data_IF_752713822108
#
_entry.id   IF_752713822108
#
_cell.length_a   1.000
_cell.length_b   1.000
_cell.length_c   1.000
_cell.angle_alpha   90.00
_cell.angle_beta   90.00
_cell.angle_gamma   90.00
#
_symmetry.space_group_name_H-M   'P 1'
#
loop_
_entity.id
_entity.type
_entity.pdbx_description
1 polymer ?
#
# COMPACT_ATOMS: atom_id res chain seq x y z
N UNK A 1 -12.23 3.70 10.47
CA UNK A 1 -13.57 4.51 11.13
C UNK A 1 -15.11 3.71 11.47
N UNK A 2 -15.18 3.01 10.68
CA UNK A 2 -16.87 2.42 10.90
C UNK A 2 -16.51 1.49 11.97
N UNK A 3 -15.38 0.90 12.29
CA UNK A 3 -15.21 -0.17 13.67
C UNK A 3 -14.98 0.16 14.58
N UNK A 4 -14.01 2.20 14.70
CA UNK A 4 -13.86 2.54 16.09
C UNK A 4 -15.03 3.57 16.75
N UNK A 5 -15.52 4.44 15.44
CA UNK A 5 -16.08 5.33 15.98
C UNK A 5 -17.75 5.13 15.53
N UNK A 6 -17.89 3.53 14.97
CA UNK A 6 -19.43 3.52 14.92
C UNK A 6 -19.86 4.35 13.81
N UNK A 7 -19.04 4.88 13.20
CA UNK A 7 -20.17 6.14 12.04
C UNK A 7 -19.58 6.01 10.83
N UNK A 8 -20.38 5.49 9.83
CA UNK A 8 -20.05 5.23 8.08
C UNK A 8 -19.34 6.86 7.66
N UNK A 9 -18.28 7.44 7.30
CA UNK A 9 -17.85 8.14 6.53
C UNK A 9 -18.67 8.24 5.44
N UNK A 10 -19.07 9.86 4.87
CA UNK A 10 -19.38 10.08 2.99
C UNK A 10 -18.20 9.70 2.26
N UNK A 11 -18.06 9.14 0.94
CA UNK A 11 -16.93 8.78 0.48
C UNK A 11 -17.72 10.15 -0.65
N UNK A 12 -18.36 10.63 -0.65
CA UNK A 12 -19.20 11.83 -1.44
C UNK A 12 -17.63 13.28 -1.61
N UNK A 13 -17.01 13.19 -0.40
CA UNK A 13 -15.94 14.34 -0.48
C UNK A 13 -14.43 13.75 -0.74
N UNK A 14 -13.87 14.18 -1.52
CA UNK A 14 -12.23 14.20 -1.45
C UNK A 14 -11.45 15.37 -0.72
N UNK A 15 -10.58 15.25 0.13
CA UNK A 15 -9.78 16.31 0.35
C UNK A 15 -8.43 15.84 0.57
N UNK A 16 -7.91 16.88 -0.75
CA UNK A 16 -6.31 16.67 -1.01
C UNK A 16 -5.44 17.54 0.15
N UNK A 17 -4.26 17.21 -0.12
CA UNK A 17 -3.07 17.45 1.02
C UNK A 17 -3.46 19.33 1.23
N UNK A 18 -3.39 19.32 1.95
CA UNK A 18 -3.63 21.38 2.13
C UNK A 18 -4.96 22.20 0.84
N UNK A 19 -5.73 21.20 0.86
CA UNK A 19 -6.30 21.62 -0.74
C UNK A 19 -5.88 21.94 -1.83
N UNK A 20 -4.72 21.54 -1.43
CA UNK A 20 -3.92 21.71 -3.25
C UNK A 20 -4.22 20.60 -4.47
N UNK A 21 -4.62 21.50 -5.09
CA UNK A 21 -5.14 20.07 -6.51
C UNK A 21 -4.81 20.79 -7.76
N UNK A 22 -4.76 19.54 -8.89
CA UNK A 22 -4.46 19.34 -10.26
C UNK A 22 -5.27 18.47 -10.97
N UNK A 23 -5.40 18.77 -12.27
CA UNK A 23 -6.48 17.47 -13.13
C UNK A 23 -6.30 16.29 -12.27
N UNK A 24 -4.95 15.67 -12.17
CA UNK A 24 -4.57 14.60 -11.81
C UNK A 24 -5.51 14.11 -10.49
N UNK A 25 -5.46 14.85 -9.73
CA UNK A 25 -5.89 14.89 -8.10
C UNK A 25 -7.18 14.79 -8.06
N UNK A 26 -7.85 15.82 -8.94
CA UNK A 26 -9.45 15.61 -9.13
C UNK A 26 -9.45 14.08 -9.87
N UNK A 27 -8.95 13.75 -11.14
CA UNK A 27 -9.11 12.47 -11.37
C UNK A 27 -9.34 11.70 -10.62
N UNK A 28 -8.41 11.67 -10.01
CA UNK A 28 -8.30 10.52 -8.84
C UNK A 28 -9.50 10.41 -7.89
N UNK A 29 -9.79 11.91 -7.03
CA UNK A 29 -11.05 11.96 -6.15
C UNK A 29 -11.99 11.37 -6.93
N UNK A 30 -12.59 11.65 -8.28
CA UNK A 30 -13.88 11.22 -8.97
C UNK A 30 -13.32 9.49 -9.19
N UNK A 31 -12.66 8.92 -9.25
CA UNK A 31 -12.66 7.79 -10.13
C UNK A 31 -12.59 7.03 -8.36
N UNK A 32 -12.55 7.52 -7.53
CA UNK A 32 -12.68 6.93 -6.25
C UNK A 32 -13.98 7.12 -5.36
N UNK A 33 -15.52 7.26 -6.57
CA UNK A 33 -16.75 7.78 -6.14
C UNK A 33 -16.96 9.41 -5.24
N UNK A 34 -15.89 10.22 -5.43
CA UNK A 34 -15.99 11.48 -5.28
C UNK A 34 -16.70 12.82 -5.61
N UNK A 35 -17.57 13.35 -5.37
CA UNK A 35 -18.51 14.39 -6.31
C UNK A 35 -17.72 15.79 -6.28
N UNK A 36 -17.59 15.83 -4.53
CA UNK A 36 -17.02 16.84 -3.98
C UNK A 36 -15.31 16.88 -4.14
N UNK A 37 -14.76 17.85 -3.93
CA UNK A 37 -13.12 18.51 -3.79
C UNK A 37 -13.30 19.37 -3.22
N UNK A 38 -12.91 19.46 -1.76
CA UNK A 38 -12.52 20.41 -1.08
C UNK A 38 -11.04 20.65 -1.52
N UNK A 39 -10.97 22.18 -1.74
CA UNK A 39 -10.09 22.69 -2.50
C UNK A 39 -9.64 24.33 -1.92
N UNK A 40 -8.55 24.09 -1.54
CA UNK A 40 -8.06 26.04 -0.62
C UNK A 40 -8.38 26.61 -2.14
N UNK A 41 -8.68 28.18 -1.92
CA UNK A 41 -8.68 29.03 -2.77
C UNK A 41 -7.60 29.39 -3.38
N UNK A 42 -6.43 29.85 -2.61
CA UNK A 42 -4.82 29.99 -3.20
C UNK A 42 -4.65 28.48 -4.30
N UNK A 43 -5.20 27.42 -4.20
CA UNK A 43 -4.89 26.31 -5.52
C UNK A 43 -5.78 26.00 -6.59
N UNK A 44 -6.54 27.16 -6.74
CA UNK A 44 -7.42 27.40 -8.16
C UNK A 44 -7.41 28.70 -8.85
N UNK A 45 -7.84 28.62 -10.09
CA UNK A 45 -7.69 29.80 -10.62
C UNK A 45 -8.86 30.56 -10.67
N UNK A 46 -8.99 31.56 -10.20
CA UNK A 46 -10.24 32.55 -10.37
C UNK A 46 -10.00 33.01 -11.58
N UNK A 47 -11.25 33.16 -12.72
CA UNK A 47 -11.55 33.33 -13.73
C UNK A 47 -12.70 34.64 -13.89
N UNK A 48 -13.20 34.79 -12.71
CA UNK A 48 -14.44 35.74 -12.57
C UNK A 48 -13.91 37.17 -11.97
N UNK A 49 -14.79 38.00 -12.22
CA UNK A 49 -14.03 39.40 -11.76
C UNK A 49 -14.65 39.98 -10.35
N UNK A 50 -15.38 38.93 -9.79
CA UNK A 50 -16.39 39.20 -8.52
C UNK A 50 -15.11 39.96 -7.75
N UNK A 51 -15.91 41.48 -7.08
CA UNK A 51 -15.00 42.09 -5.90
C UNK A 51 -15.49 41.98 -4.47
N UNK A 52 -16.22 40.47 -4.70
CA UNK A 52 -16.18 39.88 -3.35
C UNK A 52 -15.92 38.35 -3.08
N UNK A 53 -15.34 37.35 -2.30
CA UNK A 53 -15.27 36.24 -1.93
C UNK A 53 -16.31 35.35 -2.39
N UNK A 54 -16.78 34.51 -2.98
CA UNK A 54 -18.29 34.20 -3.80
C UNK A 54 -18.05 32.81 -2.35
N UNK A 55 -19.71 32.01 -2.49
CA UNK A 55 -20.01 30.96 -2.05
C UNK A 55 -18.50 29.82 -2.28
N UNK A 56 -18.62 28.85 -1.66
CA UNK A 56 -18.23 27.96 -1.58
C UNK A 56 -18.04 26.78 -2.57
N UNK A 57 -18.85 26.64 -2.88
CA UNK A 57 -19.67 25.45 -4.18
C UNK A 57 -19.47 26.20 -5.32
N UNK A 58 -18.45 25.24 -6.33
CA UNK A 58 -17.72 25.99 -7.32
C UNK A 58 -17.81 24.60 -8.19
N UNK A 59 -18.69 24.71 -9.66
CA UNK A 59 -18.45 23.64 -10.50
C UNK A 59 -17.25 24.18 -11.31
N UNK A 60 -16.28 23.03 -11.37
CA UNK A 60 -14.87 22.49 -11.72
C UNK A 60 -15.29 21.62 -13.07
N UNK A 61 -15.96 21.63 -13.66
CA UNK A 61 -16.21 20.62 -14.75
C UNK A 61 -16.65 18.95 -14.40
N UNK A 62 -16.91 18.30 -15.34
CA UNK A 62 -17.38 16.80 -15.27
C UNK A 62 -18.00 16.34 -14.07
N UNK A 63 -18.94 17.47 -13.75
CA UNK A 63 -20.17 16.80 -12.76
C UNK A 63 -19.66 17.34 -11.27
N UNK A 64 -18.05 17.65 -11.56
CA UNK A 64 -17.50 17.82 -9.88
C UNK A 64 -17.69 19.08 -9.56
N UNK A 65 -17.67 19.14 -8.27
CA UNK A 65 -18.05 20.44 -7.62
C UNK A 65 -16.55 20.64 -6.94
N UNK A 66 -15.71 21.63 -6.62
CA UNK A 66 -14.50 22.68 -5.59
C UNK A 66 -15.61 22.82 -4.46
N UNK A 67 -15.33 22.60 -3.46
CA UNK A 67 -16.11 23.27 -2.21
C UNK A 67 -14.49 23.92 -1.82
N UNK A 68 -14.92 25.34 -1.86
CA UNK A 68 -14.08 26.26 -1.83
C UNK A 68 -13.63 26.75 -0.69
N UNK A 69 -12.53 26.02 0.02
CA UNK A 69 -11.77 26.95 1.47
C UNK A 69 -11.34 27.89 1.57
N UNK A 70 -11.76 28.89 1.98
CA UNK A 70 -10.74 30.24 2.29
C UNK A 70 -9.32 29.81 2.83
N UNK A 71 -8.25 30.60 1.91
CA UNK A 71 -6.78 29.74 2.12
C UNK A 71 -6.54 30.95 3.37
N UNK A 72 -6.92 32.14 3.53
CA UNK A 72 -6.82 33.00 4.72
C UNK A 72 -6.97 32.43 6.28
N UNK A 73 -8.40 32.38 6.19
CA UNK A 73 -8.96 31.21 7.43
C UNK A 73 -8.47 30.05 7.81
N UNK A 74 -8.10 29.27 6.79
CA UNK A 74 -7.81 28.05 6.65
C UNK A 74 -6.31 27.73 7.19
N UNK A 75 -5.86 28.74 7.08
CA UNK A 75 -3.98 28.85 7.58
C UNK A 75 -4.20 29.89 8.78
N UNK A 76 -5.26 30.04 9.44
CA UNK A 76 -4.91 31.19 10.57
C UNK A 76 -4.19 30.54 11.77
N UNK A 77 -4.42 29.28 11.98
CA UNK A 77 -3.97 28.45 13.33
C UNK A 77 -2.78 27.77 12.59
N UNK A 78 -1.81 27.89 11.84
CA UNK A 78 -0.40 27.40 11.62
C UNK A 78 0.20 27.85 12.40
N UNK A 79 1.80 26.85 12.26
CA UNK A 79 2.78 27.55 13.19
C UNK A 79 2.39 27.29 14.58
N UNK A 80 3.41 27.51 15.39
CA UNK A 80 3.67 26.94 16.76
C UNK A 80 2.66 28.07 17.49
N UNK A 81 1.63 27.41 18.57
CA UNK A 81 0.67 28.46 19.14
C UNK A 81 0.94 27.55 20.40
N UNK A 82 1.75 27.69 21.07
CA UNK A 82 1.84 27.30 22.36
C UNK A 82 2.08 28.26 23.78
N UNK A 83 2.38 29.91 22.66
CA UNK A 83 2.42 30.83 23.62
C UNK A 83 1.39 31.63 23.62
N UNK A 84 0.34 31.73 24.91
CA UNK A 84 -0.45 32.38 24.98
C UNK A 84 -0.61 33.72 24.16
N UNK A 85 0.34 34.81 23.69
CA UNK A 85 0.29 35.71 22.76
C UNK A 85 0.18 35.16 21.41
N UNK A 86 0.55 34.32 21.05
CA UNK A 86 0.80 33.25 19.23
C UNK A 86 -1.12 32.92 19.30
N UNK A 87 -1.39 32.18 19.92
CA UNK A 87 -2.97 31.96 20.46
C UNK A 87 -4.19 32.66 20.22
N UNK A 88 -3.25 34.40 20.95
CA UNK A 88 -4.49 35.47 21.04
C UNK A 88 -4.49 35.69 19.57
N UNK A 89 -3.59 36.13 19.38
CA UNK A 89 -2.90 36.61 17.60
C UNK A 89 -4.03 35.29 16.60
N UNK A 90 -3.65 34.61 16.12
CA UNK A 90 -4.53 33.56 15.81
C UNK A 90 -5.86 33.51 15.61
N UNK A 91 -6.62 33.96 16.75
CA UNK A 91 -7.58 33.81 16.94
C UNK A 91 -8.12 35.27 16.87
N UNK A 92 -8.02 36.12 16.91
CA UNK A 92 -7.88 37.56 16.45
C UNK A 92 -7.73 37.57 15.18
N UNK A 93 -6.86 37.25 14.41
CA UNK A 93 -6.63 37.01 12.64
C UNK A 93 -8.00 36.46 12.23
N UNK A 94 -8.05 35.20 13.04
CA UNK A 94 -9.35 34.77 12.19
C UNK A 94 -10.47 34.97 12.18
N UNK A 95 -11.07 35.68 13.32
CA UNK A 95 -12.20 36.67 13.50
C UNK A 95 -12.29 38.32 12.84
N UNK A 96 -11.15 38.92 12.87
CA UNK A 96 -11.00 39.82 11.51
C UNK A 96 -11.18 39.24 10.46
N UNK A 97 -10.64 38.65 9.64
CA UNK A 97 -10.16 37.80 8.32
C UNK A 97 -12.23 37.21 8.26
N UNK A 98 -12.98 36.77 9.08
CA UNK A 98 -14.42 36.08 9.06
C UNK A 98 -14.90 37.61 8.60
N UNK A 99 -15.15 38.50 9.97
CA UNK A 99 -15.89 39.77 9.69
C UNK A 99 -15.11 40.69 8.68
N UNK A 100 -14.16 40.66 7.78
CA UNK A 100 -13.37 41.17 6.54
C UNK A 100 -14.59 39.96 5.48
N UNK A 101 -14.55 39.06 5.75
CA UNK A 101 -15.58 38.56 4.78
C UNK A 101 -16.96 38.61 4.76
N UNK A 102 -17.52 38.96 6.11
CA UNK A 102 -18.99 39.38 6.53
C UNK A 102 -18.83 40.63 5.27
N UNK A 103 -18.01 42.12 5.64
CA UNK A 103 -18.50 42.61 5.05
C UNK A 103 -17.89 43.01 3.59
N UNK A 104 -18.02 42.20 2.63
CA UNK A 104 -17.49 42.74 1.53
C UNK A 104 -18.75 42.55 0.32
N UNK A 105 -19.69 42.24 1.45
CA UNK A 105 -21.29 42.57 0.53
C UNK A 105 -22.48 41.67 1.36
N UNK A 106 -23.75 42.63 1.22
CA UNK A 106 -25.12 42.08 1.50
C UNK A 106 -25.76 40.79 1.45
N UNK A 107 -24.55 40.09 0.15
CA UNK A 107 -25.38 38.57 0.46
C UNK A 107 -25.09 37.81 1.19
N UNK A 108 -25.67 36.69 1.34
CA UNK A 108 -25.83 35.71 1.88
C UNK A 108 -24.77 35.03 1.46
N UNK A 109 -23.74 34.35 2.17
CA UNK A 109 -22.82 32.96 1.24
C UNK A 109 -22.20 32.06 2.68
N UNK A 110 -21.69 30.97 1.62
CA UNK A 110 -20.93 29.82 2.25
C UNK A 110 -19.90 29.93 2.32
N UNK A 111 -19.34 30.18 3.32
CA UNK A 111 -17.82 30.32 3.37
C UNK A 111 -17.43 29.21 4.31
N UNK A 112 -16.15 28.28 3.54
CA UNK A 112 -15.45 26.80 4.28
C UNK A 112 -14.18 27.12 4.90
N UNK A 113 -14.17 26.91 5.58
CA UNK A 113 -12.91 26.63 6.68
C UNK A 113 -12.43 25.45 6.43
N UNK A 114 -11.21 24.86 5.72
CA UNK A 114 -10.23 23.21 5.82
C UNK A 114 -9.10 23.87 6.57
N UNK A 115 -8.52 23.42 7.91
CA UNK A 115 -7.62 23.71 8.29
C UNK A 115 -6.61 22.74 8.24
N UNK A 116 -5.70 22.53 9.02
CA UNK A 116 -4.61 21.33 8.93
C UNK A 116 -5.21 20.20 9.43
N UNK A 117 -5.33 18.97 9.30
CA UNK A 117 -5.67 17.48 9.27
C UNK A 117 -5.59 16.91 10.73
N UNK A 118 -4.06 17.55 11.58
CA UNK A 118 -3.38 17.28 12.33
C UNK A 118 -3.09 18.50 13.03
N UNK A 119 -3.98 19.18 14.04
CA UNK A 119 -3.57 20.09 14.83
C UNK A 119 -2.85 19.68 15.63
N UNK A 120 -1.75 20.34 16.91
CA UNK A 120 -1.65 19.94 17.81
C UNK A 120 -2.31 20.54 18.84
N UNK A 121 -2.51 20.51 20.37
CA UNK A 121 -3.06 20.48 21.36
C UNK A 121 -3.77 22.24 21.55
N UNK A 122 -2.47 22.57 21.43
CA UNK A 122 -2.25 24.05 21.48
C UNK A 122 -3.15 24.79 19.95
N UNK A 123 -2.84 24.21 18.93
CA UNK A 123 -3.41 24.82 18.06
C UNK A 123 -5.26 24.26 17.73
N UNK A 124 -5.65 23.18 18.42
CA UNK A 124 -7.17 22.73 18.39
C UNK A 124 -7.84 23.38 19.56
N UNK A 125 -7.17 24.00 20.81
CA UNK A 125 -7.96 24.59 21.54
C UNK A 125 -8.00 26.30 20.83
N UNK A 126 -6.67 26.91 20.27
CA UNK A 126 -7.30 28.13 20.09
C UNK A 126 -7.94 28.38 18.13
N UNK A 127 -8.28 27.00 17.70
CA UNK A 127 -9.70 26.42 16.90
C UNK A 127 -10.95 26.67 17.34
N UNK A 128 -11.01 26.19 18.60
CA UNK A 128 -12.23 25.91 19.87
C UNK A 128 -12.42 27.20 19.87
N UNK A 129 -11.77 28.29 20.30
CA UNK A 129 -12.31 29.26 21.08
C UNK A 129 -12.63 30.16 19.93
N UNK A 130 -11.99 30.23 19.04
CA UNK A 130 -12.19 30.70 17.56
C UNK A 130 -13.47 30.48 17.07
N UNK A 131 -14.17 29.06 17.12
CA UNK A 131 -15.45 28.87 16.74
C UNK A 131 -16.10 29.70 17.72
N UNK A 132 -16.29 29.23 18.74
CA UNK A 132 -16.92 30.03 20.06
C UNK A 132 -17.35 31.10 20.30
N UNK A 133 -16.15 32.49 19.64
CA UNK A 133 -15.72 33.65 19.81
C UNK A 133 -17.36 34.12 18.41
N UNK A 134 -16.85 32.79 17.10
CA UNK A 134 -17.54 33.10 15.65
C UNK A 134 -19.25 33.30 15.91
N UNK A 135 -19.61 32.04 17.38
CA UNK A 135 -20.94 31.64 17.43
C UNK A 135 -21.71 32.55 18.70
N UNK A 136 -21.09 33.38 18.84
CA UNK A 136 -21.29 34.54 19.70
C UNK A 136 -21.45 35.34 18.56
N UNK A 137 -20.99 35.89 17.83
CA UNK A 137 -20.91 37.05 17.01
C UNK A 137 -22.19 36.97 16.32
N UNK A 138 -22.34 38.10 15.62
CA UNK A 138 -23.99 38.09 14.74
C UNK A 138 -23.63 38.34 13.33
N UNK A 139 -22.08 38.05 12.86
CA UNK A 139 -22.13 38.08 11.65
C UNK A 139 -21.65 37.05 10.72
N UNK A 140 -21.95 36.08 11.83
CA UNK A 140 -21.92 34.39 10.91
C UNK A 140 -22.83 33.14 11.83
N UNK A 141 -23.45 32.62 10.85
CA UNK A 141 -24.05 31.44 11.37
C UNK A 141 -23.01 29.90 10.98
N UNK A 142 -23.15 28.87 11.86
CA UNK A 142 -22.52 27.61 11.28
C UNK A 142 -23.71 27.32 10.30
N UNK A 143 -23.17 26.28 9.57
CA UNK A 143 -23.69 25.27 8.92
C UNK A 143 -23.13 23.89 8.26
N UNK A 144 -23.92 22.54 8.08
CA UNK A 144 -23.18 21.37 7.93
C UNK A 144 -22.83 21.50 6.55
N UNK A 145 -20.87 21.14 6.61
CA UNK A 145 -20.40 20.84 5.09
C UNK A 145 -21.44 20.80 3.50
N UNK A 146 -22.23 19.94 4.27
CA UNK A 146 -23.02 19.20 2.87
C UNK A 146 -24.30 20.50 2.07
N UNK A 147 -24.11 21.06 3.17
CA UNK A 147 -25.53 21.89 2.78
C UNK A 147 -24.50 23.70 2.35
N UNK A 148 -23.30 23.76 2.80
CA UNK A 148 -22.22 24.44 2.17
C UNK A 148 -21.83 24.20 0.65
N UNK A 149 -21.56 22.51 0.42
CA UNK A 149 -21.16 21.94 -1.04
C UNK A 149 -22.60 21.92 -1.90
N UNK A 150 -23.65 21.97 -1.50
CA UNK A 150 -25.27 22.42 -2.17
C UNK A 150 -25.39 23.84 -2.49
N UNK A 151 -25.18 24.71 -2.27
CA UNK A 151 -25.41 25.66 -2.00
C UNK A 151 -25.41 26.49 -3.49
N UNK A 152 -26.14 27.11 -4.36
CA UNK A 152 -26.20 27.65 -5.63
C UNK A 152 -25.06 28.90 -5.39
N UNK A 153 -24.13 28.18 -6.38
CA UNK A 153 -22.51 29.19 -7.02
C UNK A 153 -23.46 30.18 -7.38
N UNK A 154 -22.55 31.46 -6.80
CA UNK A 154 -22.43 32.88 -7.01
C UNK A 154 -22.66 32.96 -8.79
N UNK A 155 -23.62 33.80 -9.19
CA UNK A 155 -23.15 34.40 -10.65
C UNK A 155 -21.76 35.12 -10.82
N UNK A 156 -20.90 34.59 -11.97
CA UNK A 156 -19.49 34.60 -12.52
C UNK A 156 -18.53 34.54 -11.63
N UNK A 157 -18.99 33.75 -10.22
CA UNK A 157 -17.92 33.01 -9.91
C UNK A 157 -16.90 31.91 -10.52
N UNK A 158 -16.34 31.66 -11.55
CA UNK A 158 -15.81 30.82 -12.45
C UNK A 158 -14.34 30.84 -11.77
N UNK A 159 -14.36 29.60 -11.55
CA UNK A 159 -13.06 28.39 -10.89
C UNK A 159 -12.17 28.01 -12.14
N UNK A 160 -10.96 27.58 -12.08
CA UNK A 160 -10.38 26.56 -13.06
C UNK A 160 -9.97 25.99 -12.17
N UNK A 161 -9.22 24.33 -11.84
CA UNK A 161 -8.54 23.58 -11.93
C UNK A 161 -7.25 24.29 -12.58
N UNK A 162 -6.14 24.47 -11.90
CA UNK A 162 -4.47 24.39 -12.58
C UNK A 162 -4.32 23.72 -13.31
N UNK A 163 -3.12 23.96 -14.30
CA UNK A 163 -2.47 22.74 -14.44
C UNK A 163 -1.67 21.99 -13.45
N UNK A 164 -1.28 20.87 -13.90
CA UNK A 164 -0.12 20.35 -12.80
C UNK A 164 1.38 21.26 -12.56
N UNK A 165 1.74 21.65 -13.75
CA UNK A 165 2.84 22.73 -13.50
C UNK A 165 2.90 23.49 -12.22
N UNK A 166 1.46 24.13 -12.17
CA UNK A 166 1.18 25.40 -11.28
C UNK A 166 0.84 24.25 -9.77
N UNK A 167 0.97 23.09 -9.49
CA UNK A 167 0.82 22.36 -8.02
C UNK A 167 2.38 23.03 -7.54
N UNK A 168 2.15 22.97 -5.98
CA UNK A 168 3.19 23.57 -5.25
C UNK A 168 3.81 22.82 -5.03
N UNK A 169 5.88 22.77 -5.63
CA UNK A 169 6.54 22.33 -5.49
C UNK A 169 6.97 21.63 -4.22
N UNK A 170 6.81 22.39 -3.22
CA UNK A 170 6.95 22.12 -1.61
C UNK A 170 5.96 20.56 -1.32
N UNK A 171 4.48 20.48 -1.59
CA UNK A 171 3.77 19.47 -1.67
C UNK A 171 4.29 18.10 -2.35
N UNK A 172 4.81 18.72 -3.78
CA UNK A 172 5.09 17.79 -4.91
C UNK A 172 6.31 16.82 -3.94
N UNK A 173 7.22 17.63 -3.33
CA UNK A 173 8.69 17.06 -2.80
C UNK A 173 7.99 16.08 -1.61
N UNK A 174 7.17 16.12 -0.86
CA UNK A 174 6.43 15.41 0.08
C UNK A 174 5.59 14.10 -0.46
N UNK A 175 5.89 14.05 -1.81
CA UNK A 175 5.11 12.99 -1.86
C UNK A 175 5.41 11.85 -2.40
N UNK A 176 4.71 10.42 -1.82
CA UNK A 176 5.68 9.04 -1.95
C UNK A 176 6.37 8.64 -3.47
N UNK A 177 7.70 8.97 -3.63
CA UNK A 177 8.11 8.65 -5.15
C UNK A 177 7.78 7.61 -5.53
N UNK A 178 7.97 7.22 -7.08
CA UNK A 178 7.53 6.17 -8.04
C UNK A 178 7.85 4.85 -7.32
N UNK A 179 9.54 4.71 -7.18
CA UNK A 179 10.37 3.43 -5.93
C UNK A 179 9.02 2.56 -5.18
N UNK A 180 8.61 3.78 -4.74
CA UNK A 180 7.95 3.38 -3.12
C UNK A 180 6.86 2.70 -3.78
N UNK A 181 5.81 2.80 -4.80
CA UNK A 181 4.78 2.26 -5.30
C UNK A 181 5.45 0.58 -6.12
N UNK A 182 6.60 0.72 -6.82
CA UNK A 182 6.80 -0.38 -6.93
C UNK A 182 7.56 -1.20 -5.84
N UNK A 183 7.77 -0.51 -4.96
CA UNK A 183 8.27 -1.57 -4.06
C UNK A 183 6.91 -2.14 -3.49
N UNK A 184 6.29 -1.35 -3.19
CA UNK A 184 4.77 -2.10 -2.52
C UNK A 184 4.14 -3.01 -3.38
N UNK A 185 4.34 -3.04 -4.59
CA UNK A 185 3.86 -3.81 -6.05
C UNK A 185 4.85 -5.03 -6.02
N UNK A 186 6.03 -4.83 -5.78
CA UNK A 186 6.82 -5.97 -5.29
C UNK A 186 6.09 -6.62 -4.27
N UNK A 187 6.49 -6.37 -2.98
CA UNK A 187 5.95 -6.53 -1.49
C UNK A 187 4.31 -7.77 -1.89
N UNK A 188 2.83 -6.82 -2.80
CA UNK A 188 1.79 -7.60 -3.05
C UNK A 188 2.57 -9.07 -3.95
N UNK A 189 3.04 -8.82 -5.02
CA UNK A 189 3.31 -10.13 -5.91
C UNK A 189 4.21 -11.49 -4.94
N UNK A 190 5.07 -10.99 -4.36
CA UNK A 190 5.43 -11.77 -3.30
C UNK A 190 4.46 -12.29 -2.39
N UNK A 191 3.39 -11.77 -1.93
CA UNK A 191 2.80 -12.09 -1.00
C UNK A 191 1.36 -12.90 -1.76
N UNK A 192 1.56 -12.39 -3.06
CA UNK A 192 0.53 -13.28 -3.87
C UNK A 192 1.07 -15.10 -3.97
N UNK A 193 2.29 -14.88 -4.29
CA UNK A 193 2.97 -15.66 -4.10
C UNK A 193 2.72 -16.90 -3.04
N UNK A 194 3.08 -16.20 -1.49
CA UNK A 194 3.11 -17.49 -0.61
C UNK A 194 1.61 -17.44 -0.45
N UNK A 195 0.42 -16.52 -0.39
CA UNK A 195 -0.93 -16.94 0.04
C UNK A 195 -1.02 -18.27 -0.70
N UNK A 196 -1.30 -18.53 -1.87
CA UNK A 196 -1.37 -19.64 -2.98
C UNK A 196 -1.15 -20.89 -2.05
N UNK A 197 0.00 -21.22 -1.34
CA UNK A 197 0.89 -22.20 -0.44
C UNK A 197 0.14 -22.45 0.70
N UNK A 198 -0.34 -21.77 1.16
CA UNK A 198 -1.48 -21.09 2.95
C UNK A 198 -2.60 -22.28 2.79
N UNK A 199 -2.51 -22.46 3.93
CA UNK A 199 -4.13 -23.48 4.52
C UNK A 199 -4.66 -22.39 4.97
N UNK A 200 -4.42 -21.39 5.55
CA UNK A 200 -5.32 -20.16 5.72
C UNK A 200 -4.38 -18.61 5.61
N UNK A 201 -5.08 -18.39 4.57
CA UNK A 201 -4.40 -17.52 3.53
C UNK A 201 -5.00 -16.24 4.97
N UNK A 202 -6.16 -16.10 5.14
CA UNK A 202 -6.57 -14.48 6.23
C UNK A 202 -5.21 -14.47 7.07
N UNK A 203 -4.21 -15.17 7.75
CA UNK A 203 -3.67 -14.86 8.83
C UNK A 203 -2.85 -14.36 8.03
N UNK A 204 -2.24 -14.18 6.85
CA UNK A 204 -1.15 -13.09 6.26
C UNK A 204 -2.01 -12.06 5.36
N UNK A 205 -2.95 -12.63 4.52
CA UNK A 205 -2.99 -11.53 3.91
C UNK A 205 -3.59 -10.07 4.72
N UNK A 206 -4.34 -10.12 5.45
CA UNK A 206 -5.15 -9.51 5.93
C UNK A 206 -4.02 -8.24 6.94
N UNK A 207 -3.35 -8.99 7.47
CA UNK A 207 -2.27 -8.27 7.83
C UNK A 207 -1.08 -7.42 6.72
N UNK A 208 -0.90 -7.95 5.60
CA UNK A 208 0.01 -7.61 5.35
C UNK A 208 -0.62 -6.06 4.22
N UNK A 209 -1.95 -6.89 3.88
CA UNK A 209 -2.70 -5.73 3.33
C UNK A 209 -2.72 -4.34 4.02
N UNK A 210 -2.92 -4.50 5.15
CA UNK A 210 -3.14 -3.39 6.15
C UNK A 210 -1.71 -2.73 6.79
N UNK A 211 -0.47 -3.32 6.61
CA UNK A 211 0.59 -2.55 6.35
C UNK A 211 0.65 -1.99 4.66
N UNK A 212 0.35 -1.95 3.79
CA UNK A 212 0.76 -2.04 2.49
C UNK A 212 -0.29 -0.51 2.35
N UNK A 213 -1.59 -0.60 3.00
CA UNK A 213 -2.40 0.91 3.19
C UNK A 213 -1.52 1.75 3.82
N UNK A 214 -0.98 1.34 4.92
CA UNK A 214 -0.46 2.27 5.44
C UNK A 214 0.74 2.97 4.99
N UNK A 215 1.38 1.95 4.06
CA UNK A 215 2.67 3.02 3.17
C UNK A 215 1.94 3.26 2.25
N UNK A 216 0.97 3.67 1.72
CA UNK A 216 0.42 4.38 1.14
C UNK A 216 -0.05 5.65 1.93
N UNK A 217 -0.50 5.64 3.06
CA UNK A 217 -0.49 6.33 4.43
C UNK A 217 0.10 8.10 3.53
N UNK A 218 -1.06 8.73 3.82
CA UNK A 218 -0.70 10.52 3.76
C UNK A 218 0.39 10.74 5.22
N UNK A 219 0.53 10.14 6.17
CA UNK A 219 1.38 10.25 7.65
C UNK A 219 2.08 10.18 6.89
N UNK A 220 3.17 9.88 6.07
CA UNK A 220 4.26 10.04 5.43
C UNK A 220 4.53 10.82 4.61
N UNK A 221 4.11 12.26 4.23
CA UNK A 221 4.47 13.21 3.74
C UNK A 221 5.53 14.13 5.04
N UNK A 222 6.69 14.24 4.03
CA UNK A 222 7.99 14.92 4.71
C UNK A 222 8.55 13.78 5.56
N UNK A 223 8.24 12.69 5.49
CA UNK A 223 9.07 11.57 6.90
C UNK A 223 9.13 10.41 5.39
N UNK A 224 10.16 10.47 4.35
CA UNK A 224 10.67 9.94 3.29
C UNK A 224 11.38 8.16 4.51
N UNK A 225 12.25 9.24 4.84
CA UNK A 225 13.82 7.94 5.75
C UNK A 225 12.72 7.15 6.66
N UNK A 226 11.59 7.17 7.34
CA UNK A 226 11.10 6.65 8.33
C UNK A 226 9.63 6.11 7.49
N UNK A 227 9.27 6.11 5.99
CA UNK A 227 8.83 5.65 5.16
C UNK A 227 9.00 4.21 4.52
N UNK A 228 10.65 4.56 4.31
CA UNK A 228 11.39 3.77 3.49
C UNK A 228 11.76 2.56 4.64
N UNK A 229 11.69 2.87 5.78
CA UNK A 229 12.16 1.50 6.76
C UNK A 229 11.34 1.09 7.11
N UNK A 230 9.93 1.85 7.26
CA UNK A 230 8.51 0.90 7.06
C UNK A 230 8.08 -0.15 6.21
N UNK A 231 8.68 0.20 4.73
CA UNK A 231 8.35 -0.90 3.68
C UNK A 231 9.54 -1.72 3.78
N UNK A 232 10.82 -1.21 4.14
CA UNK A 232 11.97 -2.62 4.00
C UNK A 232 11.61 -3.72 5.17
N UNK A 233 10.92 -2.95 6.50
CA UNK A 233 10.53 -3.86 7.58
C UNK A 233 9.49 -4.50 6.95
N UNK A 234 8.29 -4.52 5.94
CA UNK A 234 7.08 -4.67 6.05
C UNK A 234 7.93 -5.86 4.78
N UNK A 235 8.65 -5.60 3.34
CA UNK A 235 8.99 -6.26 3.12
C UNK A 235 9.92 -7.29 3.49
N UNK A 236 10.67 -7.39 4.60
CA UNK A 236 12.02 -8.46 4.92
C UNK A 236 10.87 -9.02 5.96
N UNK A 237 10.35 -9.28 6.78
CA UNK A 237 9.10 -9.98 7.41
C UNK A 237 8.26 -10.99 6.57
N UNK A 238 8.31 -10.51 4.85
CA UNK A 238 7.33 -11.08 4.04
C UNK A 238 8.24 -12.37 3.63
N UNK A 239 9.88 -11.86 3.26
CA UNK A 239 10.62 -12.73 3.00
C UNK A 239 11.24 -13.85 3.69
N UNK A 240 11.16 -13.10 5.65
CA UNK A 240 11.42 -14.23 6.39
C UNK A 240 10.07 -15.28 6.36
N UNK A 241 8.84 -15.33 5.90
CA UNK A 241 7.69 -16.08 6.14
C UNK A 241 7.79 -16.63 4.87
N UNK A 242 8.36 -16.66 3.71
CA UNK A 242 8.50 -17.54 2.49
C UNK A 242 9.88 -17.85 2.75
N UNK A 243 11.45 -17.76 3.36
CA UNK A 243 11.77 -18.77 3.61
C UNK A 243 11.69 -19.48 4.53
N UNK A 244 10.58 -19.86 5.63
CA UNK A 244 10.17 -21.11 6.26
C UNK A 244 9.71 -22.04 5.43
N UNK A 245 9.64 -21.93 4.44
CA UNK A 245 9.19 -23.18 3.66
C UNK A 245 10.52 -22.84 2.63
N UNK A 246 11.10 -24.02 2.78
CA UNK A 246 12.45 -24.80 2.46
C UNK A 246 12.64 -25.98 2.04
N UNK A 247 13.33 -26.04 0.86
CA UNK A 247 14.15 -27.83 1.31
C UNK A 247 15.35 -27.65 1.92
N UNK A 248 15.42 -28.88 2.19
CA UNK A 248 16.51 -29.72 3.44
C UNK A 248 17.71 -29.40 2.60
N UNK A 249 18.79 -28.77 2.73
CA UNK A 249 19.91 -28.89 2.15
C UNK A 249 20.56 -30.53 1.85
N UNK A 250 21.17 -30.92 0.95
CA UNK A 250 21.32 -32.25 0.39
C UNK A 250 22.84 -32.43 -0.19
N UNK A 251 23.79 -33.00 1.11
CA UNK A 251 25.16 -33.35 -0.04
C UNK A 251 24.73 -34.38 -0.94
N UNK A 252 26.10 -34.83 -1.49
CA UNK A 252 26.25 -35.77 -2.94
C UNK A 252 25.13 -37.39 -2.22
N UNK A 253 24.60 -37.56 -3.01
CA UNK A 253 23.98 -39.27 -2.52
C UNK A 253 24.50 -39.84 -3.63
N UNK A 254 24.88 -40.78 -3.06
CA UNK A 254 25.08 -42.35 -3.88
C UNK A 254 24.12 -43.28 -4.12
N UNK A 255 24.39 -44.14 -5.64
CA UNK A 255 23.14 -44.94 -5.45
C UNK A 255 24.50 -45.97 -6.45
N UNK A 256 23.56 -47.08 -5.80
CA UNK A 256 23.87 -48.66 -6.27
C UNK A 256 22.83 -49.04 -6.75
N UNK A 257 23.46 -49.54 -8.01
CA UNK A 257 22.66 -49.99 -9.17
C UNK A 257 21.55 -49.25 -10.30
N UNK A 258 21.21 -49.96 -10.68
CA UNK A 258 20.26 -48.96 -11.79
C UNK A 258 19.05 -48.47 -11.40
N UNK A 259 18.47 -48.92 -10.40
CA UNK A 259 17.34 -48.08 -9.86
C UNK A 259 17.35 -47.98 -8.38
N UNK A 260 17.27 -46.69 -7.60
CA UNK A 260 17.27 -46.06 -6.49
C UNK A 260 16.03 -44.97 -6.72
N UNK A 261 16.05 -44.56 -4.83
CA UNK A 261 14.71 -43.59 -4.83
C UNK A 261 15.87 -42.44 -3.62
N UNK A 262 15.77 -41.72 -4.63
CA UNK A 262 16.50 -40.01 -4.17
C UNK A 262 15.50 -39.46 -3.22
N UNK A 263 15.37 -39.47 -1.58
CA UNK A 263 14.93 -38.60 -0.79
C UNK A 263 15.30 -37.20 -1.12
N UNK A 264 14.09 -36.36 -0.72
CA UNK A 264 14.29 -34.58 -0.81
C UNK A 264 12.94 -34.57 0.37
N UNK A 265 13.55 -33.51 1.08
CA UNK A 265 12.78 -33.26 2.34
C UNK A 265 12.17 -31.52 2.35
N UNK A 266 10.89 -31.86 2.31
CA UNK A 266 10.36 -29.89 2.81
C UNK A 266 10.28 -29.98 3.99
N UNK A 267 11.11 -28.83 4.50
CA UNK A 267 10.67 -27.69 5.51
C UNK A 267 9.42 -26.53 5.97
N UNK A 268 8.11 -26.99 7.16
CA UNK A 268 7.54 -25.91 7.06
C UNK A 268 7.65 -25.32 8.59
N UNK A 269 8.20 -24.22 8.81
CA UNK A 269 8.55 -23.66 9.88
C UNK A 269 7.30 -22.65 10.08
N UNK A 270 6.68 -22.40 9.24
CA UNK A 270 5.13 -21.92 9.79
C UNK A 270 4.50 -22.69 10.62
N UNK A 271 3.69 -21.48 11.35
CA UNK A 271 2.78 -21.94 12.26
C UNK A 271 1.68 -22.46 12.11
N UNK A 272 0.83 -22.50 10.50
CA UNK A 272 0.13 -23.03 9.77
C UNK A 272 0.38 -24.08 8.47
N UNK A 273 0.05 -24.77 8.29
CA UNK A 273 0.00 -25.77 7.37
C UNK A 273 0.14 -24.99 5.73
N UNK A 274 0.87 -25.80 4.50
CA UNK A 274 1.17 -25.74 3.53
C UNK A 274 0.61 -26.61 2.69
N UNK A 275 0.11 -26.35 1.75
CA UNK A 275 -1.16 -27.16 0.22
C UNK A 275 -0.52 -26.34 -0.82
N UNK A 276 -1.08 -27.02 -1.92
CA UNK A 276 -0.28 -26.88 -3.37
C UNK A 276 0.51 -26.08 -3.77
N UNK A 277 1.90 -27.14 -3.39
CA UNK A 277 2.58 -27.46 -3.70
C UNK A 277 3.14 -28.22 -4.69
N UNK A 278 4.03 -28.32 -5.29
CA UNK A 278 4.75 -29.91 -6.01
C UNK A 278 6.06 -29.57 -5.98
N UNK A 279 6.83 -30.28 -5.62
CA UNK A 279 8.42 -30.59 -5.31
C UNK A 279 8.65 -31.38 -6.61
N UNK A 280 9.26 -30.14 -7.58
CA UNK A 280 9.83 -30.90 -8.59
C UNK A 280 11.43 -31.55 -8.80
N UNK A 281 11.78 -32.66 -9.23
CA UNK A 281 13.08 -33.02 -8.83
C UNK A 281 13.55 -33.11 -10.75
N UNK A 282 15.00 -32.17 -11.27
CA UNK A 282 14.82 -32.69 -12.24
C UNK A 282 16.41 -32.69 -12.82
N UNK A 283 17.16 -33.60 -13.36
CA UNK A 283 18.07 -34.12 -14.03
C UNK A 283 18.93 -33.43 -14.82
N UNK A 284 20.25 -32.62 -14.40
CA UNK A 284 20.64 -32.14 -15.42
C UNK A 284 21.98 -33.11 -16.25
N UNK A 285 21.27 -34.20 -16.17
CA UNK A 285 22.02 -35.15 -17.07
C UNK A 285 21.45 -36.66 -17.54
N UNK A 286 19.77 -36.08 -18.13
CA UNK A 286 19.36 -37.32 -18.42
C UNK A 286 19.90 -38.64 -18.96
N UNK A 287 20.46 -38.49 -20.00
CA UNK A 287 21.32 -39.55 -20.27
C UNK A 287 22.05 -40.29 -19.17
N UNK A 288 22.32 -40.04 -17.87
CA UNK A 288 22.80 -40.98 -17.04
C UNK A 288 21.94 -41.21 -15.37
N UNK A 289 20.89 -40.59 -15.94
CA UNK A 289 19.79 -40.44 -14.65
C UNK A 289 18.89 -39.82 -15.32
N UNK A 290 17.76 -40.26 -14.84
CA UNK A 290 16.27 -40.18 -15.25
C UNK A 290 15.85 -40.26 -14.09
N UNK A 291 14.51 -39.37 -13.56
CA UNK A 291 13.57 -39.28 -12.76
C UNK A 291 12.28 -39.24 -13.22
N UNK A 292 11.87 -40.77 -12.28
CA UNK A 292 10.51 -41.42 -13.00
C UNK A 292 10.31 -41.61 -14.24
N UNK A 293 11.51 -42.05 -14.76
CA UNK A 293 11.14 -42.26 -16.45
C UNK A 293 11.68 -40.90 -17.58
N UNK A 294 11.74 -39.96 -16.91
CA UNK A 294 11.96 -38.56 -17.83
C UNK A 294 12.89 -37.85 -17.21
N UNK A 295 13.35 -36.53 -17.68
CA UNK A 295 14.43 -35.55 -17.42
C UNK A 295 14.12 -35.03 -15.86
N UNK A 296 12.69 -34.76 -15.72
CA UNK A 296 12.09 -34.32 -14.45
C UNK A 296 10.64 -35.17 -13.93
N UNK A 297 10.42 -35.41 -12.59
CA UNK A 297 9.34 -35.71 -12.29
C UNK A 297 8.79 -34.53 -11.06
N UNK A 298 7.22 -34.46 -10.88
CA UNK A 298 6.91 -33.56 -10.35
C UNK A 298 5.90 -34.24 -9.32
N UNK A 299 5.80 -34.04 -7.46
CA UNK A 299 4.81 -34.59 -6.69
C UNK A 299 4.27 -33.91 -6.05
N UNK A 300 2.86 -34.01 -5.48
CA UNK A 300 2.35 -33.23 -4.83
C UNK A 300 2.46 -33.18 -3.72
N UNK A 301 2.91 -32.13 -2.83
CA UNK A 301 3.39 -31.70 -1.21
C UNK A 301 2.36 -31.04 -0.81
N UNK A 302 2.11 -31.34 0.77
CA UNK A 302 0.96 -31.03 2.03
C UNK A 302 2.27 -31.40 2.42
N UNK A 303 2.46 -29.89 4.10
CA UNK A 303 3.54 -30.03 5.20
C UNK A 303 2.28 -29.37 6.15
N UNK A 304 2.33 -30.24 7.36
CA UNK A 304 1.85 -29.55 8.69
C UNK A 304 2.86 -28.60 9.42
N UNK A 305 1.71 -27.46 10.12
CA UNK A 305 3.17 -26.26 10.87
C UNK A 305 4.03 -27.11 11.71
N UNK A 306 5.32 -26.48 11.39
CA UNK A 306 6.09 -27.06 12.45
C UNK A 306 6.95 -28.19 12.02
N UNK A 307 6.36 -28.86 10.68
CA UNK A 307 6.88 -30.13 10.29
C UNK A 307 8.02 -30.11 9.32
N UNK A 308 7.96 -31.02 8.60
CA UNK A 308 8.79 -31.52 7.35
C UNK A 308 8.63 -32.78 7.10
N UNK A 309 8.04 -33.23 5.37
CA UNK A 309 7.86 -33.87 4.73
C UNK A 309 9.10 -34.25 4.01
N UNK A 310 9.25 -35.83 3.67
CA UNK A 310 10.31 -36.68 2.71
C UNK A 310 9.34 -37.02 1.47
N UNK A 311 9.61 -36.24 0.68
CA UNK A 311 9.12 -36.74 -1.03
C UNK A 311 10.16 -38.21 -1.30
N UNK A 312 9.88 -39.01 -1.95
CA UNK A 312 10.59 -40.24 -2.70
C UNK A 312 10.45 -40.42 -4.10
N UNK A 313 11.91 -39.83 -4.97
CA UNK A 313 11.95 -39.84 -6.44
C UNK A 313 12.42 -41.02 -6.46
N UNK A 314 11.40 -41.94 -7.48
CA UNK A 314 12.12 -43.07 -8.06
C UNK A 314 13.15 -43.02 -9.55
N UNK A 315 14.28 -43.13 -9.37
CA UNK A 315 15.68 -42.83 -10.54
C UNK A 315 15.66 -43.77 -11.22
N UNK A 316 16.35 -43.96 -12.76
CA UNK A 316 16.86 -44.79 -13.07
C UNK A 316 17.91 -44.34 -14.08
N UNK A 317 19.00 -44.94 -13.35
CA UNK A 317 20.47 -45.00 -14.09
C UNK A 317 20.70 -45.61 -15.08
N UNK A 318 21.24 -45.08 -16.33
CA UNK A 318 21.59 -45.05 -17.49
C UNK A 318 22.83 -45.69 -17.84
N UNK A 319 23.83 -44.53 -16.78
CA UNK A 319 25.80 -44.30 -17.22
C UNK A 319 25.90 -44.49 -15.94
N UNK A 320 27.06 -45.00 -15.37
CA UNK A 320 28.05 -44.71 -14.24
C UNK A 320 28.27 -43.17 -14.18
N UNK A 321 28.98 -43.15 -13.19
CA UNK A 321 29.33 -41.40 -13.04
C UNK A 321 28.73 -40.33 -12.22
N UNK A 322 29.33 -39.09 -12.58
CA UNK A 322 28.13 -38.00 -11.64
C UNK A 322 26.81 -37.47 -12.34
N UNK A 323 26.01 -37.09 -11.79
CA UNK A 323 24.86 -36.85 -12.39
C UNK A 323 24.14 -35.32 -11.26
N UNK A 324 24.08 -34.33 -11.89
CA UNK A 324 23.26 -33.01 -10.91
C UNK A 324 22.23 -33.06 -11.04
N UNK A 325 21.85 -33.00 -10.31
CA UNK A 325 20.12 -33.00 -9.76
C UNK A 325 19.43 -31.55 -9.17
N UNK A 326 18.40 -30.94 -9.38
CA UNK A 326 17.64 -29.79 -9.46
C UNK A 326 16.71 -30.34 -8.30
N UNK A 327 16.64 -29.68 -7.04
CA UNK A 327 15.36 -29.83 -6.35
C UNK A 327 14.42 -28.34 -6.25
N UNK A 328 13.43 -28.06 -6.33
CA UNK A 328 12.76 -26.98 -6.72
C UNK A 328 11.20 -27.26 -6.36
N UNK A 329 10.68 -26.10 -5.54
CA UNK A 329 9.28 -26.29 -5.29
C UNK A 329 8.77 -25.25 -6.48
N UNK A 330 7.42 -25.86 -6.11
CA UNK A 330 6.37 -24.76 -7.60
C UNK A 330 5.16 -24.78 -6.43
N UNK A 331 4.19 -23.80 -6.85
CA UNK A 331 3.35 -23.27 -7.00
C UNK A 331 1.86 -24.21 -7.64
N UNK A 332 0.94 -24.54 -7.67
CA UNK A 332 0.10 -25.19 -8.72
C UNK A 332 0.14 -24.41 -9.49
N UNK A 333 0.00 -22.94 -10.35
CA UNK A 333 -0.05 -22.45 -11.39
C UNK A 333 1.33 -22.15 -12.19
N UNK A 334 2.58 -22.92 -11.18
CA UNK A 334 3.85 -23.43 -11.79
C UNK A 334 4.93 -22.40 -11.38
N UNK A 335 4.69 -21.31 -10.84
CA UNK A 335 5.51 -20.26 -10.57
C UNK A 335 6.66 -20.92 -9.53
N UNK A 336 8.02 -20.80 -9.22
CA UNK A 336 8.87 -21.31 -8.48
C UNK A 336 8.67 -20.52 -7.13
N UNK A 337 9.07 -21.43 -6.09
CA UNK A 337 8.65 -20.86 -4.69
C UNK A 337 10.14 -21.39 -4.07
N UNK A 338 10.65 -20.38 -3.31
CA UNK A 338 11.59 -20.30 -2.87
C UNK A 338 13.22 -20.92 -3.14
N UNK A 339 14.17 -20.96 -2.61
CA UNK A 339 15.39 -21.59 -3.51
C UNK A 339 15.51 -22.96 -3.92
N UNK A 340 16.27 -23.04 -5.06
CA UNK A 340 16.44 -24.91 -5.65
C UNK A 340 17.83 -24.98 -4.92
N UNK A 341 17.41 -26.16 -4.56
CA UNK A 341 18.75 -26.67 -3.70
C UNK A 341 18.98 -28.16 -5.32
N UNK A 342 20.49 -27.48 -5.35
CA UNK A 342 21.43 -28.49 -6.11
C UNK A 342 22.26 -29.49 -5.40
N UNK A 343 22.45 -30.58 -5.83
CA UNK A 343 22.95 -31.91 -5.14
C UNK A 343 23.49 -32.78 -6.24
N UNK A 344 24.31 -33.33 -6.10
CA UNK A 344 25.39 -33.97 -6.82
C UNK A 344 24.42 -35.87 -6.52
N UNK A 345 24.42 -36.77 -7.82
CA UNK A 345 23.66 -38.26 -7.36
C UNK A 345 25.28 -38.71 -7.94
N UNK A 346 26.28 -39.57 -7.41
CA UNK A 346 27.21 -40.39 -7.97
C UNK A 346 26.65 -41.86 -8.43
N UNK A 347 26.31 -42.25 -9.07
CA UNK A 347 25.64 -43.85 -10.19
C UNK A 347 26.85 -44.71 -9.41
N UNK A 348 26.88 -45.89 -9.45
CA UNK A 348 27.63 -46.58 -9.43
C UNK A 348 26.98 -47.99 -9.77
N UNK A 349 26.98 -48.75 -10.87
CA UNK A 349 26.51 -50.22 -11.60
C UNK A 349 27.71 -50.92 -11.07
N UNK A 350 26.78 -51.93 -10.16
CA UNK A 350 27.83 -53.38 -10.54
C UNK A 350 27.92 -54.19 -11.49
N UNK A 351 28.90 -54.04 -11.97
CA UNK A 351 29.32 -54.61 -13.10
C UNK A 351 28.81 -56.33 -13.08
N UNK A 352 28.36 -57.17 -13.41
CA UNK A 352 28.32 -58.62 -13.40
C UNK A 352 29.39 -59.36 -13.36
N UNK A 353 30.96 -58.78 -13.34
CA UNK A 353 32.06 -59.66 -13.79
C UNK A 353 32.56 -59.47 -12.92
N UNK A 354 32.03 -58.74 -11.73
CA UNK A 354 32.95 -59.14 -9.82
C UNK A 354 32.46 -60.37 -9.53
N UNK A 355 31.01 -60.87 -9.69
CA UNK A 355 30.41 -62.06 -9.02
C UNK A 355 30.89 -63.31 -9.58
N UNK A 356 32.42 -63.14 -10.64
CA UNK A 356 32.80 -64.42 -11.01
C UNK A 356 34.10 -64.88 -10.85
N UNK A 357 34.67 -64.22 -9.69
CA UNK A 357 35.77 -64.88 -8.43
C UNK A 357 35.45 -64.81 -7.14
N UNK A 358 34.69 -65.84 -6.97
CA UNK A 358 35.03 -66.76 -5.69
C UNK A 358 34.69 -68.09 -6.06
#
# INVERSE_FOLDING_TARGET
VKTVLHVTPSSDFAWPVNGAVDPSIVKVATSAGADRVIARSDSLQETGGLSYTPSAARPIGGGTTAVVADARLSTAFQGDLTKASATTLAVQRFLAQSLTLGLQTNKQRSIVVAPQRMPTASQAAAMAEAINALQSGTWSETQKLTAAAAAKPDPGATTKVPPASAYPASLRKQELPKSAFQQIASTQSKLDNLKVILSDQSRVVTPFGRAMNREMSTSWRGRRGEASSFRDDVESYLDGLTSQVSLIDKSETKLSGRSATIPVTVQNNLVQGVEHLRLRLTSLSPNRLEIGGHSYYEQRVEVSGGHSQTVKFTTTANANGQAAVVAQLYTEDGQPYGDAVRFDVKVTEFTATVMLVI
#
